data_IF_881001437393
#
_entry.id   IF_881001437393
#
_cell.length_a   1.000
_cell.length_b   1.000
_cell.length_c   1.000
_cell.angle_alpha   90.00
_cell.angle_beta   90.00
_cell.angle_gamma   90.00
#
_symmetry.space_group_name_H-M   'P 1'
#
loop_
_entity.id
_entity.type
_entity.pdbx_description
1 polymer ?
#
# COMPACT_ATOMS: atom_id res chain seq x y z
N UNK A 1 -56.60 31.88 -12.76
CA UNK A 1 -56.51 31.02 -13.11
C UNK A 1 -54.65 31.32 -13.35
N UNK A 2 -53.54 31.19 -12.61
CA UNK A 2 -52.25 31.60 -12.84
C UNK A 2 -51.39 30.53 -12.18
N UNK A 3 -51.11 29.74 -13.65
CA UNK A 3 -50.01 29.20 -13.54
C UNK A 3 -48.56 29.49 -13.33
N UNK A 4 -48.08 28.99 -12.36
CA UNK A 4 -46.77 29.51 -12.07
C UNK A 4 -46.06 28.30 -12.43
N UNK A 5 -44.75 28.87 -13.41
CA UNK A 5 -43.73 28.52 -14.13
C UNK A 5 -42.50 27.88 -13.08
N UNK A 6 -41.95 26.70 -12.49
CA UNK A 6 -40.94 26.82 -11.96
C UNK A 6 -39.64 26.59 -12.58
N UNK A 7 -38.92 27.77 -12.64
CA UNK A 7 -37.63 27.13 -13.29
C UNK A 7 -36.48 26.55 -12.79
N UNK A 8 -36.41 25.02 -12.66
CA UNK A 8 -35.46 24.48 -11.80
C UNK A 8 -33.73 24.89 -12.68
N UNK A 9 -33.00 25.51 -11.82
CA UNK A 9 -31.49 26.00 -12.35
C UNK A 9 -30.96 24.83 -11.90
N UNK A 10 -30.28 23.76 -12.89
CA UNK A 10 -29.12 22.50 -12.38
C UNK A 10 -27.68 23.48 -12.74
N UNK A 11 -27.18 23.60 -11.44
CA UNK A 11 -26.15 23.86 -11.68
C UNK A 11 -25.11 22.80 -11.68
N UNK A 12 -24.25 22.59 -13.08
CA UNK A 12 -23.04 21.90 -13.48
C UNK A 12 -22.10 22.16 -12.38
N UNK A 13 -21.41 21.65 -11.65
CA UNK A 13 -20.28 21.11 -11.04
C UNK A 13 -19.46 20.97 -11.84
N UNK A 14 -18.71 22.11 -12.26
CA UNK A 14 -17.19 21.88 -13.17
C UNK A 14 -16.32 21.18 -12.11
N UNK A 15 -16.31 19.94 -12.08
CA UNK A 15 -14.52 18.83 -11.82
C UNK A 15 -13.39 19.86 -12.24
N UNK A 16 -13.17 20.76 -11.04
CA UNK A 16 -12.20 20.54 -11.84
C UNK A 16 -10.62 20.01 -11.64
N UNK A 17 -10.28 19.55 -12.37
CA UNK A 17 -9.50 18.44 -13.34
C UNK A 17 -7.56 19.69 -12.79
N UNK A 18 -7.35 18.82 -11.51
CA UNK A 18 -5.92 19.46 -11.04
C UNK A 18 -5.03 18.84 -12.10
N UNK A 19 -4.55 20.24 -12.49
CA UNK A 19 -3.07 19.51 -13.14
C UNK A 19 -2.35 18.84 -13.02
N UNK A 20 -1.66 17.76 -13.87
CA UNK A 20 -0.42 16.70 -13.28
C UNK A 20 1.03 18.15 -13.31
N UNK A 21 0.68 18.09 -12.05
CA UNK A 21 1.46 17.61 -10.87
C UNK A 21 3.53 17.37 -11.59
N UNK A 22 4.20 18.05 -11.82
CA UNK A 22 5.71 17.65 -12.19
C UNK A 22 6.21 16.65 -11.66
N UNK A 23 6.50 16.00 -12.23
CA UNK A 23 7.32 14.45 -11.78
C UNK A 23 8.04 14.65 -10.33
N UNK A 24 7.58 14.59 -9.21
CA UNK A 24 7.89 14.70 -7.93
C UNK A 24 9.13 13.96 -8.10
N UNK A 25 10.34 14.67 -7.94
CA UNK A 25 11.62 14.13 -7.62
C UNK A 25 11.91 13.62 -6.37
N UNK A 26 12.47 12.49 -6.01
CA UNK A 26 12.79 11.83 -4.68
C UNK A 26 13.63 12.59 -4.35
N UNK A 27 14.10 12.50 -3.05
CA UNK A 27 14.78 13.24 -2.10
C UNK A 27 15.59 12.69 -1.35
N UNK A 28 15.45 11.53 -1.53
CA UNK A 28 16.45 10.18 -0.96
C UNK A 28 15.64 10.09 1.03
N UNK A 29 14.95 10.67 0.90
CA UNK A 29 14.28 10.11 2.56
C UNK A 29 13.59 8.92 2.42
N UNK A 30 13.69 8.02 2.87
CA UNK A 30 12.71 6.50 3.36
C UNK A 30 11.54 6.64 3.56
N UNK A 31 10.68 6.07 3.20
CA UNK A 31 9.47 5.72 3.65
C UNK A 31 9.14 4.71 4.05
N UNK A 32 8.31 4.52 4.85
CA UNK A 32 7.23 3.15 5.03
C UNK A 32 5.87 3.25 4.70
N UNK A 33 5.20 2.56 3.74
CA UNK A 33 3.61 2.44 3.30
C UNK A 33 3.46 1.30 4.04
N UNK A 34 2.25 1.56 4.92
CA UNK A 34 1.82 0.25 5.64
C UNK A 34 0.28 0.19 5.40
N UNK A 35 0.10 -0.89 4.84
CA UNK A 35 -1.25 -1.61 4.75
C UNK A 35 -1.87 -2.43 5.85
N UNK A 36 -2.71 -2.08 6.65
CA UNK A 36 -3.32 -2.50 7.68
C UNK A 36 -4.45 -2.85 8.06
N UNK A 37 -5.04 -3.73 8.12
CA UNK A 37 -6.70 -4.08 7.91
C UNK A 37 -6.89 -5.76 8.33
N UNK A 38 -7.73 -5.77 8.71
CA UNK A 38 -8.70 -7.35 8.10
C UNK A 38 -8.92 -7.61 6.98
N UNK A 39 -8.48 -9.10 6.46
CA UNK A 39 -8.01 -9.72 5.43
C UNK A 39 -9.67 -10.73 5.61
N UNK A 40 -10.67 -10.39 3.93
CA UNK A 40 -11.98 -10.98 4.15
C UNK A 40 -11.78 -12.27 3.26
N UNK A 41 -10.85 -12.64 2.54
CA UNK A 41 -11.11 -13.36 1.29
C UNK A 41 -9.15 -13.33 0.64
N UNK A 42 -8.73 -14.64 1.52
CA UNK A 42 -7.15 -14.88 1.37
C UNK A 42 -6.65 -14.84 0.16
N UNK A 43 -7.39 -16.07 -0.54
CA UNK A 43 -6.92 -16.44 -2.39
C UNK A 43 -6.71 -15.16 -2.97
N UNK A 44 -8.07 -14.18 -3.03
CA UNK A 44 -8.07 -12.92 -3.56
C UNK A 44 -6.63 -12.15 -3.23
N UNK A 45 -6.59 -12.42 -2.04
CA UNK A 45 -5.54 -11.06 -1.33
C UNK A 45 -4.35 -12.16 -1.80
N UNK A 46 -4.39 -13.36 -2.16
CA UNK A 46 -2.47 -13.94 -2.82
C UNK A 46 -2.38 -13.72 -4.23
N UNK A 47 -3.83 -13.77 -4.92
CA UNK A 47 -3.82 -13.49 -6.32
C UNK A 47 -3.24 -11.98 -6.32
N UNK A 48 -4.01 -10.68 -5.58
CA UNK A 48 -2.76 -9.67 -5.89
C UNK A 48 -1.96 -9.41 -5.53
N UNK A 49 -1.23 -9.77 -4.43
CA UNK A 49 0.12 -9.77 -4.03
C UNK A 49 0.99 -10.27 -5.27
N UNK A 50 0.68 -11.38 -5.36
CA UNK A 50 1.11 -12.11 -7.40
C UNK A 50 0.98 -10.81 -8.36
N UNK A 51 -0.21 -10.41 -8.40
CA UNK A 51 -0.09 -9.23 -9.54
C UNK A 51 0.84 -7.91 -9.36
N UNK A 52 0.95 -7.76 -8.03
CA UNK A 52 2.08 -6.64 -7.46
C UNK A 52 3.10 -7.13 -7.77
N UNK A 53 3.73 -8.23 -7.54
CA UNK A 53 5.15 -8.78 -7.47
C UNK A 53 5.36 -9.30 -9.11
N UNK A 54 4.25 -9.72 -9.80
CA UNK A 54 4.78 -9.70 -11.71
C UNK A 54 4.61 -8.13 -12.13
N UNK A 55 4.10 -7.20 -11.59
CA UNK A 55 4.04 -5.83 -12.58
C UNK A 55 5.29 -5.10 -12.58
N UNK A 56 6.48 -5.37 -11.42
CA UNK A 56 7.70 -4.91 -11.59
C UNK A 56 7.31 -3.44 -10.75
N UNK A 57 6.69 -3.30 -10.29
CA UNK A 57 6.30 -1.39 -9.72
C UNK A 57 7.42 -1.40 -8.76
N UNK A 58 7.37 -2.40 -7.75
CA UNK A 58 7.87 -2.44 -6.63
C UNK A 58 9.72 -2.33 -7.08
N UNK A 59 9.98 -2.98 -7.88
CA UNK A 59 11.28 -2.82 -8.43
C UNK A 59 11.83 -2.12 -9.24
N UNK A 60 11.11 -1.75 -10.11
CA UNK A 60 11.06 0.12 -10.64
C UNK A 60 11.03 1.22 -9.60
N UNK A 61 10.43 1.04 -8.56
CA UNK A 61 10.47 2.27 -7.39
C UNK A 61 11.05 1.87 -6.77
N UNK A 62 11.91 1.07 -5.96
CA UNK A 62 12.89 0.89 -5.07
C UNK A 62 12.15 0.40 -3.82
N UNK A 63 10.70 -0.11 -4.34
CA UNK A 63 10.36 -0.59 -3.26
C UNK A 63 10.47 -1.91 -2.67
N UNK A 64 10.25 -2.55 -1.37
CA UNK A 64 10.32 -3.50 -1.12
C UNK A 64 9.63 -4.25 0.14
N UNK A 65 9.05 -5.29 0.49
CA UNK A 65 8.45 -5.24 1.78
C UNK A 65 9.31 -5.68 2.91
N UNK A 66 9.16 -4.88 4.23
CA UNK A 66 9.83 -5.17 5.29
C UNK A 66 9.73 -6.50 6.05
N UNK A 67 8.22 -6.92 6.03
CA UNK A 67 7.72 -8.00 7.19
C UNK A 67 6.91 -8.86 6.31
N UNK A 68 6.36 -9.91 7.22
CA UNK A 68 5.20 -10.69 6.64
C UNK A 68 4.08 -10.18 7.09
N UNK A 69 2.96 -10.52 6.27
CA UNK A 69 1.71 -9.45 6.93
C UNK A 69 0.70 -10.01 8.02
N UNK A 70 1.64 -10.91 8.69
CA UNK A 70 0.91 -11.88 10.19
C UNK A 70 2.04 -11.45 10.81
N UNK A 71 1.08 -11.27 12.39
CA UNK A 71 2.40 -11.02 13.97
C UNK A 71 2.57 -13.10 14.03
N UNK A 72 3.90 -12.82 14.35
CA UNK A 72 4.58 -13.85 15.16
C UNK A 72 4.28 -14.11 16.58
N UNK A 73 3.87 -12.97 17.11
CA UNK A 73 3.33 -12.83 18.47
C UNK A 73 2.43 -12.18 18.72
N UNK A 74 1.47 -11.92 19.93
CA UNK A 74 0.97 -10.55 20.38
C UNK A 74 1.52 -10.47 21.87
N UNK A 75 2.30 -9.58 22.24
CA UNK A 75 2.29 -9.55 23.75
C UNK A 75 1.47 -9.04 24.35
N UNK A 76 0.28 -8.10 23.98
CA UNK A 76 -0.31 -7.57 25.10
C UNK A 76 -1.90 -7.18 24.03
N UNK A 77 -2.81 -7.19 24.25
CA UNK A 77 -3.83 -6.90 23.76
C UNK A 77 -4.35 -8.49 22.99
N UNK A 78 -5.58 -8.20 22.19
CA UNK A 78 -5.76 -9.29 20.94
C UNK A 78 -5.72 -9.18 19.84
N UNK A 79 -5.24 -9.53 19.00
CA UNK A 79 -5.04 -9.43 17.99
C UNK A 79 -6.21 -10.04 16.74
N UNK A 80 -7.31 -9.64 16.22
CA UNK A 80 -8.44 -10.77 15.58
C UNK A 80 -7.17 -11.56 14.41
N UNK A 81 -7.53 -12.75 14.20
CA UNK A 81 -7.22 -13.52 13.30
C UNK A 81 -7.13 -13.07 12.04
N UNK A 82 -7.81 -12.32 11.37
CA UNK A 82 -7.96 -11.76 9.88
C UNK A 82 -6.79 -10.80 10.04
N UNK A 83 -6.43 -10.35 11.06
CA UNK A 83 -5.87 -8.68 10.97
C UNK A 83 -4.25 -8.84 10.43
N UNK A 84 -4.04 -8.02 9.54
CA UNK A 84 -2.99 -8.27 8.41
C UNK A 84 -2.19 -6.69 8.57
N UNK A 85 -0.89 -6.61 9.09
CA UNK A 85 0.20 -5.61 8.75
C UNK A 85 0.91 -5.89 7.84
N UNK A 86 1.02 -5.46 6.53
CA UNK A 86 2.01 -5.27 5.16
C UNK A 86 2.89 -3.91 5.56
N UNK A 87 4.35 -3.73 5.68
CA UNK A 87 5.38 -2.51 5.05
C UNK A 87 5.78 -2.80 4.28
N UNK A 88 5.82 -1.46 3.29
CA UNK A 88 6.71 -1.54 2.37
C UNK A 88 7.55 -0.48 2.30
N UNK A 89 8.66 -0.61 2.26
CA UNK A 89 9.63 0.96 2.23
C UNK A 89 10.02 0.82 0.88
N UNK A 90 9.96 2.54 0.72
CA UNK A 90 9.75 3.03 -0.62
C UNK A 90 11.51 4.28 -0.14
N UNK A 91 12.34 4.29 -1.25
CA UNK A 91 13.42 5.27 -0.96
C UNK A 91 13.30 6.96 -0.73
N UNK A 92 11.62 7.04 -1.13
CA UNK A 92 10.87 8.21 -0.94
C UNK A 92 9.81 8.57 -0.88
N UNK A 93 8.73 9.48 -0.70
CA UNK A 93 7.52 9.46 -0.64
C UNK A 93 7.36 9.91 -2.18
N UNK A 94 7.95 9.88 -3.29
CA UNK A 94 7.69 10.05 -4.28
C UNK A 94 7.31 9.32 -4.89
N UNK A 95 8.63 8.22 -4.86
CA UNK A 95 8.18 6.98 -5.29
C UNK A 95 6.90 6.00 -4.45
N UNK A 96 6.64 6.12 -3.71
CA UNK A 96 5.54 5.46 -3.01
C UNK A 96 3.72 6.22 -3.63
N UNK A 97 3.98 7.57 -4.09
CA UNK A 97 3.04 7.92 -5.05
C UNK A 97 3.21 7.66 -5.82
N UNK A 98 4.26 7.22 -6.69
CA UNK A 98 4.20 6.84 -8.06
C UNK A 98 3.79 5.34 -8.48
N UNK A 99 4.06 4.67 -7.52
CA UNK A 99 3.59 3.16 -7.33
C UNK A 99 2.12 3.16 -6.90
N UNK A 100 1.16 3.97 -5.99
CA UNK A 100 -0.11 4.13 -5.76
C UNK A 100 -1.01 4.78 -6.87
N UNK A 101 -0.60 5.66 -7.61
CA UNK A 101 -1.12 6.64 -8.47
C UNK A 101 -0.74 6.24 -10.00
N UNK A 102 0.10 4.89 -9.79
CA UNK A 102 0.21 4.30 -11.41
C UNK A 102 -0.73 3.95 -12.18
N UNK A 103 -1.26 4.08 -13.08
CA UNK A 103 -2.03 3.45 -13.97
C UNK A 103 -2.33 2.14 -14.23
N UNK A 104 -1.63 1.00 -13.85
CA UNK A 104 -1.08 -0.27 -13.64
C UNK A 104 -1.77 -0.42 -12.46
N UNK A 105 -1.24 -0.20 -11.36
CA UNK A 105 -1.87 -0.25 -10.30
C UNK A 105 -3.20 0.04 -9.87
N UNK A 106 -3.75 1.16 -10.22
CA UNK A 106 -5.08 1.74 -9.96
C UNK A 106 -6.65 0.56 -11.03
N UNK A 107 -5.77 0.74 -12.37
CA UNK A 107 -6.71 0.04 -13.43
C UNK A 107 -6.57 -1.40 -13.06
N UNK A 108 -5.27 -2.23 -12.90
CA UNK A 108 -5.25 -3.60 -13.15
C UNK A 108 -5.17 -4.24 -11.57
N UNK A 109 -4.52 -3.84 -11.10
CA UNK A 109 -3.92 -4.20 -9.49
C UNK A 109 -5.15 -4.21 -8.63
N UNK A 110 -4.95 -3.12 -8.05
CA UNK A 110 -5.65 -2.68 -7.21
C UNK A 110 -7.52 -3.35 -7.50
N UNK A 111 -8.38 -3.14 -8.35
CA UNK A 111 -10.03 -3.96 -8.38
C UNK A 111 -9.91 -5.08 -8.05
N UNK A 112 -8.83 -6.05 -7.90
CA UNK A 112 -8.35 -7.74 -7.77
C UNK A 112 -8.91 -7.85 -6.51
N UNK A 113 -8.83 -6.74 -5.56
CA UNK A 113 -9.05 -6.39 -3.71
C UNK A 113 -10.52 -6.02 -4.22
N UNK A 114 -10.87 -5.52 -4.48
CA UNK A 114 -12.38 -4.49 -4.67
C UNK A 114 -13.95 -5.72 -5.04
N UNK A 115 -14.98 -5.08 -4.43
CA UNK A 115 -16.08 -5.48 -5.27
C UNK A 115 -15.97 -6.78 -5.60
N UNK A 116 -16.56 -7.59 -4.64
CA UNK A 116 -16.63 -7.08 -3.30
C UNK A 116 -14.89 -7.16 -2.54
N UNK A 117 -14.77 -6.43 -1.15
CA UNK A 117 -13.64 -6.25 -0.39
C UNK A 117 -13.05 -7.29 -0.16
N UNK A 118 -11.77 -7.79 -0.55
CA UNK A 118 -11.34 -8.73 0.07
C UNK A 118 -10.17 -8.75 1.35
N UNK A 119 -10.88 -7.01 1.64
CA UNK A 119 -9.72 -6.72 3.08
C UNK A 119 -10.17 -5.49 2.71
N UNK A 120 -10.43 -4.91 3.85
CA UNK A 120 -10.54 -3.71 4.42
C UNK A 120 -9.28 -3.18 5.06
N UNK A 121 -8.49 -1.85 4.22
CA UNK A 121 -7.02 -1.63 4.91
C UNK A 121 -7.07 0.00 4.69
N UNK A 122 -6.57 0.30 5.94
CA UNK A 122 -5.89 1.23 5.81
C UNK A 122 -4.85 1.40 5.10
N UNK A 123 -4.35 2.47 4.31
CA UNK A 123 -2.94 2.41 3.80
C UNK A 123 -2.90 3.65 3.82
N UNK A 124 -1.39 4.01 4.71
CA UNK A 124 -0.67 5.04 5.07
C UNK A 124 0.72 4.81 4.47
N UNK A 125 1.50 6.67 4.85
CA UNK A 125 2.84 6.67 4.46
C UNK A 125 3.61 6.99 5.93
N UNK A 126 4.45 6.65 6.33
CA UNK A 126 4.96 7.04 7.41
C UNK A 126 6.44 7.62 7.02
N UNK A 127 7.04 8.74 7.65
CA UNK A 127 9.15 8.36 7.36
C UNK A 127 9.33 7.91 7.86
N UNK A 128 10.36 7.08 7.14
CA UNK A 128 11.19 6.18 8.58
C UNK A 128 12.47 6.80 9.52
N UNK A 129 12.63 7.10 10.13
CA UNK A 129 13.98 7.74 11.13
C UNK A 129 14.65 6.45 10.63
N UNK A 130 15.80 7.36 10.68
CA UNK A 130 17.32 6.96 10.68
C UNK A 130 17.75 5.95 11.80
N UNK A 131 18.07 4.59 11.65
CA UNK A 131 19.01 4.44 12.45
C UNK A 131 20.34 4.89 13.58
N UNK A 132 20.40 5.48 14.40
CA UNK A 132 21.00 6.34 15.19
C UNK A 132 22.97 5.77 15.10
N UNK A 133 23.27 6.87 15.13
CA UNK A 133 24.67 6.11 14.70
C UNK A 133 25.13 5.06 16.02
N UNK A 134 24.83 5.39 17.20
CA UNK A 134 24.86 4.35 18.24
C UNK A 134 24.26 3.41 18.57
N UNK A 135 23.49 2.79 17.60
CA UNK A 135 22.88 1.58 17.22
C UNK A 135 23.01 0.79 16.37
N UNK A 136 23.88 1.39 15.28
CA UNK A 136 24.04 0.98 13.69
C UNK A 136 25.04 -0.54 14.22
N UNK A 137 25.74 -0.67 14.43
CA UNK A 137 26.12 -2.08 15.32
C UNK A 137 25.21 -2.64 15.86
N UNK A 138 24.00 -2.39 16.44
CA UNK A 138 23.76 -3.02 17.39
C UNK A 138 22.38 -3.45 16.68
N UNK A 139 21.84 -2.98 15.41
CA UNK A 139 20.80 -3.51 14.54
C UNK A 139 20.83 -4.73 13.49
N UNK A 140 20.32 -6.04 13.84
CA UNK A 140 20.83 -6.82 13.13
C UNK A 140 20.79 -6.71 11.93
N UNK A 141 21.83 -7.31 10.83
CA UNK A 141 21.99 -7.24 9.17
C UNK A 141 20.56 -7.97 9.25
N UNK A 142 19.46 -7.78 8.16
CA UNK A 142 18.50 -8.38 7.86
C UNK A 142 19.00 -8.56 6.50
N UNK A 143 19.75 -9.91 6.67
CA UNK A 143 20.25 -10.58 5.53
C UNK A 143 19.08 -11.00 4.73
N UNK A 144 17.71 -10.76 5.00
CA UNK A 144 16.51 -11.03 4.40
C UNK A 144 16.58 -10.21 3.27
N UNK A 145 17.11 -9.13 3.02
CA UNK A 145 17.22 -7.95 1.98
C UNK A 145 17.76 -8.60 0.39
N UNK A 146 18.31 -10.18 0.49
CA UNK A 146 19.05 -10.63 -0.28
C UNK A 146 18.20 -11.68 -1.37
N UNK A 147 17.06 -11.91 -0.86
CA UNK A 147 16.11 -12.99 -1.08
C UNK A 147 14.83 -12.46 -0.49
N UNK A 148 14.26 -11.55 -1.09
CA UNK A 148 12.46 -11.23 -1.28
C UNK A 148 12.58 -12.14 -1.93
N UNK A 149 11.98 -13.35 -2.02
CA UNK A 149 11.40 -14.34 -3.10
C UNK A 149 9.77 -14.33 -2.39
N UNK A 150 8.91 -14.07 -3.35
CA UNK A 150 7.35 -13.41 -3.28
C UNK A 150 7.22 -14.84 -2.62
N UNK A 151 7.29 -16.20 -2.79
CA UNK A 151 7.68 -17.45 -2.09
C UNK A 151 7.86 -17.37 -0.24
N UNK A 152 8.02 -16.76 -0.14
CA UNK A 152 8.43 -16.39 1.84
C UNK A 152 7.22 -15.91 2.02
N UNK A 153 6.35 -14.91 1.33
CA UNK A 153 4.68 -14.45 1.52
C UNK A 153 4.05 -15.63 1.55
N UNK A 154 3.78 -16.50 0.93
CA UNK A 154 3.10 -17.36 0.36
C UNK A 154 3.09 -18.65 1.67
N UNK A 155 4.31 -18.65 2.72
CA UNK A 155 4.80 -19.97 3.29
C UNK A 155 4.57 -19.11 4.53
N UNK A 156 4.41 -17.88 4.51
CA UNK A 156 3.97 -17.00 6.12
C UNK A 156 2.45 -16.91 6.43
N UNK A 157 1.94 -16.76 5.02
CA UNK A 157 0.40 -16.71 4.84
C UNK A 157 -0.11 -18.30 5.46
N UNK A 158 0.71 -19.41 4.55
CA UNK A 158 0.22 -20.83 5.24
C UNK A 158 0.06 -21.52 6.47
N UNK A 159 0.77 -20.61 7.52
CA UNK A 159 1.20 -20.81 8.85
C UNK A 159 -0.37 -20.05 9.76
#
# INVERSE_FOLDING_TARGET
>A
MMIASLLALTALASATSVPPTAAEVCDNKPVLMTVYGPTHDRDRMIAYGKAIAESGLYKKLGGYYINAPRAVATFEGMLPPTMSLLIVRFPCLANARAFWHSKDYQENIKPMRLNPSAGDYVVAVYPEIPVRADMADKVGDSGYLKAFDASAIEQSIQR
#
